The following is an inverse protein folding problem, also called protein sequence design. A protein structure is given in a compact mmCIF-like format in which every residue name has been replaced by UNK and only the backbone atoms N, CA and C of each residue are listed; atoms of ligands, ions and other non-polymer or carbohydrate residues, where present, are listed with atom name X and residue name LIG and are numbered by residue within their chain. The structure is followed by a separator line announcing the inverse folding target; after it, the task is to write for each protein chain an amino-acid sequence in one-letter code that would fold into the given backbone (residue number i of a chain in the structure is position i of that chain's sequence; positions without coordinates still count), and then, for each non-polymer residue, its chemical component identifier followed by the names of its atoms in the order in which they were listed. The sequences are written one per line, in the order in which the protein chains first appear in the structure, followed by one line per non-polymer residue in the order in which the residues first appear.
data_IF_814342040657
#
_entry.id   IF_814342040657
#
_cell.length_a   1.000
_cell.length_b   1.000
_cell.length_c   1.000
_cell.angle_alpha   90.00
_cell.angle_beta   90.00
_cell.angle_gamma   90.00
#
_symmetry.space_group_name_H-M   'P 1'
#
loop_
_entity.id
_entity.type
_entity.pdbx_description
1 polymer ?
#
# COMPACT_ATOMS: atom_id res chain seq x y z
N UNK A 1 0.03 -24.66 -26.22
CA UNK A 1 1.38 -24.47 -25.42
C UNK A 1 1.03 -22.70 -24.99
N UNK A 2 -0.34 -22.37 -24.83
CA UNK A 2 -0.30 -21.11 -24.43
C UNK A 2 -1.55 -20.71 -22.83
N UNK A 3 -2.11 -21.94 -22.30
CA UNK A 3 -3.14 -22.16 -21.62
C UNK A 3 -3.05 -22.34 -19.91
N UNK A 4 -1.53 -22.41 -20.39
CA UNK A 4 -1.18 -23.21 -18.31
C UNK A 4 -0.83 -21.53 -17.23
N UNK A 5 -0.60 -20.78 -18.09
CA UNK A 5 -0.22 -19.43 -17.03
C UNK A 5 -1.29 -19.07 -16.74
N UNK A 6 -2.49 -18.62 -16.61
CA UNK A 6 -3.38 -18.18 -15.91
C UNK A 6 -4.16 -18.74 -15.14
N UNK A 7 -3.96 -20.18 -14.88
CA UNK A 7 -4.74 -20.96 -13.85
C UNK A 7 -3.72 -21.58 -12.62
N UNK A 8 -2.54 -20.93 -13.07
CA UNK A 8 -1.39 -20.74 -12.05
C UNK A 8 -1.83 -19.57 -10.67
N UNK A 9 -1.88 -18.12 -11.48
CA UNK A 9 -2.17 -17.37 -10.98
C UNK A 9 -3.15 -17.30 -9.62
N UNK A 10 -4.54 -17.53 -10.36
CA UNK A 10 -5.24 -17.77 -9.77
C UNK A 10 -5.64 -18.71 -8.21
N UNK A 11 -4.58 -20.03 -8.25
CA UNK A 11 -4.33 -20.67 -6.99
C UNK A 11 -4.30 -19.97 -6.18
N UNK A 12 -2.77 -19.69 -6.16
CA UNK A 12 -2.04 -18.85 -5.55
C UNK A 12 -2.71 -17.58 -4.46
N UNK A 13 -3.87 -16.81 -5.76
CA UNK A 13 -4.84 -15.56 -4.72
C UNK A 13 -5.79 -16.29 -4.10
N UNK A 14 -5.92 -17.35 -4.08
CA UNK A 14 -7.06 -18.12 -3.20
C UNK A 14 -6.32 -18.98 -1.92
N UNK A 15 -5.42 -19.43 -2.51
CA UNK A 15 -4.54 -19.86 -1.20
C UNK A 15 -4.12 -18.76 0.03
N UNK A 16 -3.37 -17.73 -0.53
CA UNK A 16 -3.15 -16.13 0.25
C UNK A 16 -4.59 -15.93 1.10
N UNK A 17 -5.37 -16.13 0.35
CA UNK A 17 -6.62 -15.79 1.11
C UNK A 17 -6.86 -17.17 2.18
N UNK A 18 -6.93 -18.18 1.88
CA UNK A 18 -7.43 -19.23 2.96
C UNK A 18 -6.67 -19.13 4.25
N UNK A 19 -4.71 -18.55 4.11
CA UNK A 19 -4.14 -18.56 5.42
C UNK A 19 -4.68 -17.04 6.16
N UNK A 20 -5.44 -16.31 5.86
CA UNK A 20 -5.55 -15.20 5.87
C UNK A 20 -7.14 -15.44 6.82
N UNK A 21 -8.26 -16.07 5.90
CA UNK A 21 -8.97 -16.71 6.78
C UNK A 21 -9.49 -17.97 7.32
N UNK A 22 -8.70 -18.61 8.08
CA UNK A 22 -8.70 -19.71 8.96
C UNK A 22 -10.11 -20.72 8.85
N UNK A 23 -9.79 -21.76 9.06
CA UNK A 23 -10.72 -22.63 9.17
C UNK A 23 -12.09 -22.59 9.63
N UNK A 24 -12.31 -21.59 10.41
CA UNK A 24 -13.06 -21.45 11.47
C UNK A 24 -14.26 -21.22 11.10
N UNK A 25 -14.34 -19.90 10.15
CA UNK A 25 -15.08 -19.06 9.36
C UNK A 25 -15.54 -19.57 8.49
N UNK A 26 -15.45 -21.17 7.77
CA UNK A 26 -16.33 -22.27 6.50
C UNK A 26 -17.00 -22.58 7.36
N UNK A 27 -17.29 -23.04 8.62
CA UNK A 27 -17.57 -23.89 9.74
C UNK A 27 -19.18 -23.22 10.03
N UNK A 28 -19.11 -21.42 10.73
CA UNK A 28 -19.94 -21.01 11.00
C UNK A 28 -21.00 -20.92 9.68
N UNK A 29 -20.76 -21.11 8.59
CA UNK A 29 -22.28 -20.82 7.48
C UNK A 29 -22.52 -22.55 7.28
N UNK A 30 -22.74 -23.22 7.88
CA UNK A 30 -23.44 -24.47 8.05
C UNK A 30 -23.94 -24.64 9.02
N UNK A 31 -24.05 -23.79 10.02
CA UNK A 31 -24.64 -24.30 11.57
C UNK A 31 -26.41 -22.59 11.52
N UNK A 32 -26.45 -22.28 10.40
CA UNK A 32 -27.67 -21.25 10.95
C UNK A 32 -28.50 -21.37 9.81
N UNK A 33 -28.83 -22.61 9.83
CA UNK A 33 -30.16 -22.43 9.52
C UNK A 33 -31.00 -23.25 10.25
N UNK A 34 -31.23 -22.71 10.92
CA UNK A 34 -32.59 -23.68 11.77
C UNK A 34 -32.25 -22.05 13.33
N UNK A 35 -33.19 -21.38 13.74
CA UNK A 35 -34.39 -21.17 14.80
C UNK A 35 -34.95 -20.23 13.90
N UNK A 36 -36.71 -19.95 14.59
CA UNK A 36 -37.60 -19.43 14.43
C UNK A 36 -37.48 -17.97 14.10
N UNK A 37 -38.63 -17.30 13.19
CA UNK A 37 -39.16 -16.00 13.84
C UNK A 37 -39.64 -15.26 15.19
N UNK A 38 -39.13 -14.30 15.13
CA UNK A 38 -40.01 -13.65 16.21
C UNK A 38 -40.00 -12.26 15.92
N UNK A 39 -40.88 -11.46 15.41
CA UNK A 39 -41.43 -10.29 15.16
C UNK A 39 -40.56 -9.20 16.49
N UNK A 40 -40.01 -8.37 16.60
CA UNK A 40 -39.20 -7.09 17.20
C UNK A 40 -39.37 -6.05 15.76
N UNK A 41 -40.03 -4.84 15.75
CA UNK A 41 -39.80 -3.86 14.83
C UNK A 41 -38.96 -3.14 15.70
N UNK A 42 -38.01 -3.24 15.50
CA UNK A 42 -36.75 -2.76 15.45
C UNK A 42 -37.21 -0.78 14.73
N UNK A 43 -37.18 -0.06 15.56
CA UNK A 43 -37.48 1.62 14.97
C UNK A 43 -35.95 1.42 14.43
N UNK A 44 -36.18 1.95 12.90
CA UNK A 44 -34.71 2.58 12.15
C UNK A 44 -34.57 3.87 12.91
N UNK A 45 -33.63 3.76 13.87
CA UNK A 45 -33.08 5.18 14.14
C UNK A 45 -32.67 5.80 12.74
N UNK A 46 -33.31 7.30 12.29
CA UNK A 46 -32.91 7.82 11.27
C UNK A 46 -31.53 8.51 11.37
N UNK A 47 -30.52 7.72 11.20
CA UNK A 47 -28.95 7.77 12.14
C UNK A 47 -27.89 8.10 10.93
N UNK A 48 -27.99 6.82 10.04
CA UNK A 48 -27.22 6.35 9.14
C UNK A 48 -27.00 7.48 8.05
N UNK A 49 -27.45 8.18 7.29
CA UNK A 49 -27.28 8.49 6.37
C UNK A 49 -26.17 9.79 5.59
N UNK A 50 -25.27 9.28 6.82
CA UNK A 50 -24.06 10.20 6.26
C UNK A 50 -22.83 9.46 6.90
N UNK A 51 -22.75 8.27 7.05
CA UNK A 51 -21.21 8.22 7.83
C UNK A 51 -21.09 6.88 7.09
N UNK A 52 -19.67 7.09 7.30
CA UNK A 52 -18.76 6.03 6.57
C UNK A 52 -17.42 5.22 7.31
N UNK A 53 -17.68 3.88 7.50
CA UNK A 53 -16.46 3.16 7.89
C UNK A 53 -15.15 3.07 7.35
N UNK A 54 -13.94 3.49 7.45
CA UNK A 54 -12.63 3.16 6.82
C UNK A 54 -11.58 2.69 7.36
N UNK A 55 -11.04 1.59 6.79
CA UNK A 55 -9.84 0.98 7.07
C UNK A 55 -8.48 1.69 5.96
N UNK A 56 -7.73 2.13 7.11
CA UNK A 56 -5.90 2.63 6.40
C UNK A 56 -5.36 1.74 6.71
N UNK A 57 -4.17 1.63 5.76
CA UNK A 57 -2.61 1.26 5.39
C UNK A 57 -1.74 2.07 6.39
N UNK A 58 -1.16 1.59 7.77
CA UNK A 58 -0.75 2.33 8.43
C UNK A 58 0.20 3.30 8.66
N UNK A 59 0.51 3.61 7.27
CA UNK A 59 1.83 4.02 6.68
C UNK A 59 0.96 5.94 6.43
N UNK A 60 -0.30 5.76 6.30
CA UNK A 60 -0.96 7.30 5.79
C UNK A 60 -1.78 7.53 6.81
N UNK A 61 -2.08 6.56 7.72
CA UNK A 61 -2.69 7.19 9.02
C UNK A 61 -0.73 7.88 10.12
N UNK A 62 -0.35 6.78 10.17
CA UNK A 62 0.60 7.62 10.78
C UNK A 62 1.96 8.64 10.25
N UNK A 63 1.78 9.53 9.08
CA UNK A 63 2.49 10.07 8.65
C UNK A 63 1.50 11.80 8.70
N UNK A 64 0.27 11.59 8.96
CA UNK A 64 -0.83 12.18 8.85
C UNK A 64 -1.29 12.97 7.71
N UNK A 65 -1.35 12.14 6.70
CA UNK A 65 -1.96 12.15 5.19
C UNK A 65 -3.52 12.11 5.36
N UNK A 66 -3.63 11.05 5.68
CA UNK A 66 -4.94 10.29 5.65
C UNK A 66 -5.83 11.41 6.81
N UNK A 67 -5.13 12.01 8.03
CA UNK A 67 -6.21 12.59 8.36
C UNK A 67 -6.61 13.86 8.04
N UNK A 68 -5.64 14.73 7.54
CA UNK A 68 -6.07 15.93 6.39
C UNK A 68 -6.99 15.88 5.14
N UNK A 69 -6.34 14.63 5.10
CA UNK A 69 -7.34 14.14 3.61
C UNK A 69 -8.64 13.87 3.86
N UNK A 70 -8.98 13.24 5.16
CA UNK A 70 -10.35 12.80 5.78
C UNK A 70 -10.94 14.20 6.30
N UNK A 71 -10.39 15.25 7.29
CA UNK A 71 -10.89 16.43 7.22
C UNK A 71 -11.60 17.13 6.07
N UNK A 72 -10.97 17.18 5.05
CA UNK A 72 -10.90 17.62 3.93
C UNK A 72 -12.34 16.83 3.21
N UNK A 73 -12.27 15.94 3.28
CA UNK A 73 -13.33 14.93 2.58
C UNK A 73 -14.76 15.22 3.28
N UNK A 74 -14.79 15.31 4.51
CA UNK A 74 -15.83 15.11 5.60
C UNK A 74 -16.65 16.58 5.57
N UNK A 75 -15.73 17.91 5.36
CA UNK A 75 -16.24 19.05 4.71
C UNK A 75 -16.91 19.13 3.54
N UNK A 76 -16.01 18.84 2.24
CA UNK A 76 -16.66 18.80 1.24
C UNK A 76 -17.99 17.62 0.79
N UNK A 77 -18.16 16.29 1.30
CA UNK A 77 -18.78 15.63 1.14
C UNK A 77 -20.29 15.34 1.76
N UNK A 78 -19.62 16.23 3.63
CA UNK A 78 -21.09 16.56 4.58
C UNK A 78 -21.43 14.58 5.11
N UNK A 79 -19.99 13.90 4.87
CA UNK A 79 -19.98 12.55 5.33
C UNK A 79 -19.05 12.94 6.96
N UNK A 80 -19.89 12.17 7.88
CA UNK A 80 -19.22 11.26 8.96
C UNK A 80 -17.97 10.53 8.91
N UNK A 81 -16.93 10.80 8.81
CA UNK A 81 -15.56 9.38 8.35
C UNK A 81 -15.34 8.80 9.60
N UNK A 82 -15.04 7.61 9.73
CA UNK A 82 -14.90 7.05 11.06
C UNK A 82 -13.98 5.84 10.43
N UNK A 83 -12.52 6.23 10.87
CA UNK A 83 -11.38 5.54 10.57
C UNK A 83 -11.34 4.23 11.46
N UNK A 84 -12.10 3.35 11.89
CA UNK A 84 -12.22 2.36 12.48
C UNK A 84 -10.76 1.52 12.85
N UNK A 85 -10.07 1.50 11.49
CA UNK A 85 -8.58 0.50 11.77
C UNK A 85 -7.58 1.46 10.56
N UNK A 86 -6.79 1.78 11.15
CA UNK A 86 -5.36 2.22 10.72
C UNK A 86 -3.79 0.96 11.21
N UNK A 87 -3.63 0.24 9.99
CA UNK A 87 -2.57 -1.05 10.68
C UNK A 87 -2.20 -1.78 9.93
N UNK A 88 -1.41 -2.39 9.29
CA UNK A 88 -0.91 -3.21 8.42
C UNK A 88 -1.65 -3.97 7.64
N UNK A 89 -1.40 -4.18 6.39
CA UNK A 89 -2.46 -5.32 5.27
C UNK A 89 -3.27 -6.66 6.19
N UNK A 90 -2.61 -7.20 7.01
CA UNK A 90 -3.18 -8.32 7.52
C UNK A 90 -4.12 -8.16 8.42
N UNK A 91 -4.16 -6.83 8.74
CA UNK A 91 -5.72 -6.37 9.56
C UNK A 91 -6.67 -5.65 8.37
N UNK A 92 -5.86 -4.37 8.22
CA UNK A 92 -7.52 -4.24 7.24
C UNK A 92 -8.17 -4.55 6.54
N UNK A 93 -7.05 -5.94 5.05
CA UNK A 93 -7.91 -6.17 4.40
C UNK A 93 -8.91 -7.13 5.33
N UNK A 94 -9.09 -8.10 6.27
CA UNK A 94 -10.18 -8.73 7.08
C UNK A 94 -11.76 -7.79 8.03
N UNK A 95 -10.43 -6.55 7.86
CA UNK A 95 -11.64 -5.96 8.32
C UNK A 95 -12.79 -5.11 7.53
N UNK A 96 -12.25 -5.07 6.07
CA UNK A 96 -13.15 -4.60 4.92
C UNK A 96 -13.93 -5.91 4.82
N UNK A 97 -13.13 -6.90 4.40
CA UNK A 97 -13.76 -8.38 3.93
C UNK A 97 -14.91 -8.50 4.70
N UNK A 98 -14.73 -8.39 6.23
CA UNK A 98 -15.98 -8.44 7.58
C UNK A 98 -17.04 -7.68 7.52
N UNK A 99 -17.16 -6.39 6.87
CA UNK A 99 -17.43 -5.11 6.59
C UNK A 99 -17.69 -4.21 7.52
N UNK A 100 -16.60 -4.43 8.91
CA UNK A 100 -16.26 -3.77 9.91
C UNK A 100 -15.43 -2.29 9.55
N UNK A 101 -15.50 -2.50 7.94
CA UNK A 101 -15.34 -1.02 7.44
C UNK A 101 -15.49 -1.09 5.75
N UNK A 102 -16.30 0.28 5.32
CA UNK A 102 -16.80 0.17 4.51
C UNK A 102 -15.84 0.96 3.20
N UNK A 103 -14.53 1.07 3.19
CA UNK A 103 -13.47 1.36 2.22
C UNK A 103 -12.07 1.18 2.54
N UNK A 104 -11.46 1.00 1.79
CA UNK A 104 -10.12 0.65 2.09
C UNK A 104 -9.12 1.62 1.31
N UNK A 105 -8.27 2.08 2.31
CA UNK A 105 -6.96 2.45 1.72
C UNK A 105 -5.79 1.29 1.74
N UNK A 106 -5.15 1.09 0.83
CA UNK A 106 -4.27 0.37 0.99
C UNK A 106 -2.70 0.21 -0.30
N UNK A 107 -2.02 -0.01 -0.33
CA UNK A 107 -1.19 -0.25 -1.58
C UNK A 107 -1.64 -1.20 -2.74
N UNK A 108 -2.02 -0.81 -3.95
CA UNK A 108 -2.01 -2.31 -4.82
C UNK A 108 -1.14 -3.07 -4.90
N UNK A 109 -1.76 -4.77 -5.17
CA UNK A 109 -0.82 -5.60 -5.15
C UNK A 109 -1.94 -6.56 -4.89
N UNK A 110 -0.83 -8.00 -4.43
CA UNK A 110 -1.85 -9.49 -4.70
C UNK A 110 -3.18 -9.13 -3.85
N UNK A 111 -2.97 -8.67 -2.68
CA UNK A 111 -4.63 -8.95 -1.88
C UNK A 111 -5.24 -8.06 -2.22
N UNK A 112 -5.19 -6.89 -2.78
CA UNK A 112 -6.20 -5.98 -3.72
C UNK A 112 -6.93 -6.79 -4.83
N UNK A 113 -5.88 -7.49 -5.56
CA UNK A 113 -6.69 -8.15 -7.08
C UNK A 113 -7.09 -9.03 -6.52
N UNK A 114 -6.47 -10.00 -5.64
CA UNK A 114 -7.49 -10.97 -4.68
C UNK A 114 -9.62 -10.69 -4.30
N UNK A 115 -9.18 -9.39 -3.17
CA UNK A 115 -10.45 -9.04 -3.00
C UNK A 115 -11.17 -8.77 -4.00
N UNK A 116 -10.72 -7.88 -5.47
CA UNK A 116 -11.93 -7.73 -6.73
C UNK A 116 -12.06 -9.34 -7.05
N UNK A 117 -11.32 -10.22 -7.60
CA UNK A 117 -10.96 -11.24 -8.19
C UNK A 117 -12.37 -11.89 -7.32
N UNK A 118 -12.67 -11.89 -5.79
CA UNK A 118 -13.72 -12.84 -5.15
C UNK A 118 -15.03 -12.04 -5.35
N UNK A 119 -15.00 -10.62 -5.77
CA UNK A 119 -16.13 -9.70 -5.31
C UNK A 119 -16.04 -9.08 -4.26
N UNK A 120 -15.26 -9.14 -3.26
CA UNK A 120 -15.40 -8.37 -2.07
C UNK A 120 -14.89 -7.02 -2.56
N UNK A 121 -14.44 -6.48 -3.24
CA UNK A 121 -14.05 -5.07 -4.02
C UNK A 121 -14.72 -5.04 -5.49
N UNK A 122 -14.99 -3.89 -5.61
CA UNK A 122 -15.15 -3.44 -7.06
C UNK A 122 -13.91 -2.57 -7.71
N UNK A 123 -13.93 -2.36 -8.46
CA UNK A 123 -12.95 -2.13 -9.28
C UNK A 123 -11.84 -1.05 -8.88
N UNK A 124 -10.53 -1.71 -9.26
CA UNK A 124 -9.57 -1.06 -8.42
C UNK A 124 -9.15 0.42 -9.11
N UNK A 125 -8.89 2.12 -8.42
CA UNK A 125 -8.60 3.08 -8.36
C UNK A 125 -7.41 3.41 -8.08
N UNK A 126 -6.29 3.65 -8.76
CA UNK A 126 -5.31 4.33 -8.19
C UNK A 126 -5.44 5.90 -7.64
N UNK A 127 -4.93 6.36 -6.34
CA UNK A 127 -5.43 7.67 -5.84
C UNK A 127 -4.20 8.25 -5.82
N UNK A 128 -2.93 7.35 -5.51
CA UNK A 128 -1.54 8.16 -5.27
C UNK A 128 -0.50 7.25 -5.42
N UNK A 129 0.29 8.05 -5.03
CA UNK A 129 1.69 6.76 -5.23
C UNK A 129 2.62 6.95 -3.94
N UNK A 130 3.03 5.94 -3.17
CA UNK A 130 3.68 5.31 -1.90
C UNK A 130 5.43 5.74 -3.02
N UNK A 131 6.21 6.88 -2.51
CA UNK A 131 7.68 6.60 -2.77
C UNK A 131 8.49 5.84 -1.95
N UNK A 132 9.35 4.92 -2.50
CA UNK A 132 10.61 4.03 -2.09
C UNK A 132 12.11 4.98 -2.01
N UNK A 133 12.65 4.81 -1.37
CA UNK A 133 14.36 5.50 -1.12
C UNK A 133 15.19 4.55 -1.23
N UNK A 134 16.70 4.60 -1.69
CA UNK A 134 17.80 3.55 -1.58
C UNK A 134 18.23 4.58 -0.23
N UNK A 135 18.63 3.77 0.87
CA UNK A 135 19.50 4.39 1.78
C UNK A 135 20.93 3.42 1.61
N UNK A 136 21.96 4.28 2.22
CA UNK A 136 23.15 3.17 2.42
C UNK A 136 23.82 3.89 3.26
N UNK A 137 25.51 3.68 2.79
CA UNK A 137 26.78 4.23 3.85
C UNK A 137 26.79 6.01 3.31
N UNK A 138 26.93 6.45 4.79
CA UNK A 138 26.97 8.03 4.41
C UNK A 138 28.14 8.12 3.69
N UNK A 139 29.10 8.05 3.45
CA UNK A 139 29.89 8.08 2.88
C UNK A 139 30.22 7.62 0.95
N UNK A 140 28.89 7.00 0.68
CA UNK A 140 28.71 6.72 -0.35
C UNK A 140 29.44 5.77 -1.55
N UNK A 141 29.75 5.10 -1.14
CA UNK A 141 31.20 4.10 -1.97
C UNK A 141 30.74 3.53 -3.00
N UNK A 142 29.52 3.66 -3.78
CA UNK A 142 29.18 3.83 -5.31
C UNK A 142 28.59 4.92 -5.62
N UNK A 143 28.96 5.93 -5.01
CA UNK A 143 28.26 7.31 -5.62
C UNK A 143 27.21 7.76 -6.15
N UNK A 144 26.15 6.93 -5.27
CA UNK A 144 24.67 7.02 -6.14
C UNK A 144 23.64 8.34 -5.88
N UNK A 145 24.66 9.04 -4.90
CA UNK A 145 23.91 10.68 -4.67
C UNK A 145 23.96 11.42 -5.64
N UNK A 146 25.22 10.58 -6.95
CA UNK A 146 24.70 12.19 -8.13
C UNK A 146 24.12 11.52 -9.27
N UNK A 147 22.72 10.24 -9.17
CA UNK A 147 22.27 10.32 -9.79
C UNK A 147 20.32 10.46 -8.95
N UNK A 148 19.96 10.75 -10.16
CA UNK A 148 18.47 10.76 -10.21
C UNK A 148 17.84 9.72 -10.60
N UNK A 149 18.17 8.67 -11.06
CA UNK A 149 17.69 7.29 -11.45
C UNK A 149 17.79 6.03 -10.56
N UNK A 150 17.10 5.38 -10.21
CA UNK A 150 17.12 4.00 -9.43
C UNK A 150 17.55 2.68 -10.60
N UNK A 151 17.22 2.80 -11.61
CA UNK A 151 17.72 2.29 -12.53
C UNK A 151 19.31 2.71 -12.70
N UNK A 152 19.79 4.09 -12.27
CA UNK A 152 21.42 4.36 -12.62
C UNK A 152 22.48 3.94 -11.20
N UNK A 153 21.54 4.37 -10.14
CA UNK A 153 21.86 4.04 -8.88
C UNK A 153 22.20 2.46 -8.49
N UNK A 154 21.10 1.25 -9.23
CA UNK A 154 21.79 0.22 -9.13
C UNK A 154 22.68 -0.44 -10.38
N UNK A 155 23.05 0.51 -11.35
CA UNK A 155 24.09 -0.02 -12.15
C UNK A 155 25.52 0.20 -11.66
N UNK A 156 25.40 1.33 -10.93
CA UNK A 156 26.63 1.88 -10.13
C UNK A 156 27.17 1.32 -8.60
N UNK A 157 26.12 0.67 -7.99
CA UNK A 157 25.68 0.06 -6.68
C UNK A 157 26.61 -1.76 -7.44
N UNK A 158 26.24 -2.15 -8.78
CA UNK A 158 26.61 -3.29 -9.10
C UNK A 158 28.41 -2.91 -9.60
N UNK A 159 28.46 -2.27 -10.30
CA UNK A 159 30.19 -1.58 -10.87
C UNK A 159 31.15 -1.52 -10.04
N UNK A 160 30.64 -1.10 -9.06
CA UNK A 160 31.37 -0.91 -7.72
C UNK A 160 31.36 -2.47 -6.98
N UNK A 161 30.98 -3.14 -7.14
CA UNK A 161 30.98 -4.15 -6.36
C UNK A 161 30.14 -3.88 -4.94
N UNK A 162 29.48 -2.94 -4.93
CA UNK A 162 28.87 -2.74 -3.61
C UNK A 162 27.59 -3.93 -3.15
N UNK A 163 27.47 -4.15 -1.84
CA UNK A 163 26.53 -4.57 -1.22
C UNK A 163 25.12 -3.81 -1.23
N UNK A 164 24.54 -4.42 -1.87
CA UNK A 164 22.48 -4.37 -1.61
C UNK A 164 21.94 -5.37 -0.98
N UNK A 165 20.98 -5.13 -0.32
CA UNK A 165 20.30 -5.73 0.62
C UNK A 165 19.16 -6.06 0.12
N UNK A 166 18.84 -7.33 -0.01
CA UNK A 166 17.30 -7.69 -0.98
C UNK A 166 16.17 -8.11 0.19
N UNK A 167 15.59 -6.96 0.51
CA UNK A 167 14.98 -6.48 1.96
C UNK A 167 13.43 -7.37 1.55
N UNK A 168 12.83 -8.16 2.49
CA UNK A 168 11.55 -9.18 1.74
C UNK A 168 10.62 -8.67 2.43
N UNK A 169 10.54 -7.07 2.89
CA UNK A 169 9.58 -6.22 2.44
C UNK A 169 8.76 -6.39 1.34
N UNK A 170 7.42 -6.39 0.93
CA UNK A 170 6.76 -6.74 -0.82
C UNK A 170 7.42 -5.27 -1.66
N UNK A 171 6.96 -4.80 -0.89
CA UNK A 171 6.74 -3.34 -1.83
C UNK A 171 8.82 -3.29 -1.94
N UNK A 172 9.53 -3.06 -0.88
CA UNK A 172 10.53 -2.80 -1.16
C UNK A 172 11.79 -3.64 -2.49
N UNK A 173 11.29 -5.73 -2.31
CA UNK A 173 11.30 -5.94 -3.23
C UNK A 173 10.80 -6.05 -4.18
N UNK A 174 9.23 -5.61 -4.92
CA UNK A 174 8.97 -5.28 -5.96
C UNK A 174 9.54 -3.95 -6.71
N UNK A 175 9.81 -3.18 -6.08
CA UNK A 175 11.12 -1.91 -6.51
C UNK A 175 12.27 -2.75 -6.77
N UNK A 176 13.13 -2.96 -5.98
CA UNK A 176 14.43 -3.63 -6.21
C UNK A 176 14.15 -4.90 -7.73
N UNK A 177 12.99 -5.47 -8.23
CA UNK A 177 12.77 -6.72 -8.90
C UNK A 177 12.76 -5.57 -10.52
N UNK A 178 11.84 -4.37 -10.04
CA UNK A 178 11.83 -3.21 -11.31
C UNK A 178 13.04 -2.64 -11.91
N UNK A 179 13.76 -2.03 -10.95
CA UNK A 179 15.16 -1.41 -10.58
C UNK A 179 16.51 -1.75 -11.54
N UNK A 180 16.56 -3.66 -11.25
CA UNK A 180 17.23 -4.49 -11.89
C UNK A 180 17.02 -4.97 -13.18
N UNK A 181 15.72 -5.50 -13.29
CA UNK A 181 14.83 -5.41 -15.11
C UNK A 181 15.26 -4.03 -15.76
N UNK A 182 14.86 -2.95 -15.20
CA UNK A 182 15.14 -1.35 -15.95
C UNK A 182 16.43 -0.91 -16.25
N UNK A 183 17.72 -1.98 -15.59
CA UNK A 183 19.02 -1.62 -16.01
C UNK A 183 19.69 -2.73 -16.34
N UNK A 184 18.95 -3.94 -16.73
CA UNK A 184 18.90 -5.31 -17.89
C UNK A 184 19.92 -6.11 -16.77
N UNK A 185 19.82 -6.24 -15.56
CA UNK A 185 20.66 -6.75 -14.51
C UNK A 185 19.86 -7.91 -13.99
N UNK A 186 20.13 -9.26 -13.81
CA UNK A 186 19.77 -10.41 -13.26
C UNK A 186 20.35 -10.41 -11.47
N UNK A 187 19.49 -10.88 -10.75
CA UNK A 187 19.84 -11.19 -9.11
C UNK A 187 21.59 -11.61 -8.74
N UNK A 188 21.66 -12.95 -10.24
CA UNK A 188 23.19 -12.86 -9.66
C UNK A 188 24.49 -12.18 -10.17
N UNK A 189 23.70 -11.06 -10.87
CA UNK A 189 25.08 -10.03 -11.16
C UNK A 189 25.29 -8.90 -10.34
N UNK A 190 24.38 -9.08 -9.48
CA UNK A 190 25.10 -8.03 -8.32
C UNK A 190 24.96 -8.46 -6.95
N UNK A 191 25.79 -7.91 -5.89
CA UNK A 191 25.63 -8.60 -5.25
C UNK A 191 24.48 -8.62 -3.74
N UNK A 192 23.77 -9.23 -3.95
CA UNK A 192 22.61 -9.53 -3.03
C UNK A 192 23.21 -9.74 -1.66
N UNK A 193 22.90 -9.34 -0.73
CA UNK A 193 22.61 -9.76 1.18
C UNK A 193 21.44 -10.20 1.39
N UNK A 194 21.40 -11.41 2.33
CA UNK A 194 19.53 -11.55 2.47
C UNK A 194 19.43 -10.47 3.51
N UNK A 195 18.30 -10.62 3.69
CA UNK A 195 18.03 -9.67 5.34
C UNK A 195 17.67 -10.93 6.65
N UNK A 196 18.76 -10.64 7.43
CA UNK A 196 18.08 -11.53 8.35
C UNK A 196 17.76 -10.80 9.13
N UNK A 197 17.32 -9.47 10.12
CA UNK A 197 16.47 -8.74 10.49
C UNK A 197 15.19 -9.23 10.92
N UNK A 198 15.44 -9.70 12.06
CA UNK A 198 14.01 -10.07 13.33
C UNK A 198 12.93 -9.36 12.53
N UNK A 199 13.08 -7.78 13.02
CA UNK A 199 12.03 -6.98 12.70
C UNK A 199 12.05 -6.10 11.04
N UNK A 200 11.70 -6.19 10.45
CA UNK A 200 11.71 -5.26 9.44
C UNK A 200 12.15 -3.61 9.84
N UNK A 201 11.81 -3.39 10.86
CA UNK A 201 11.91 -1.70 11.11
C UNK A 201 13.71 -2.03 11.54
N UNK A 202 14.24 -2.91 11.30
CA UNK A 202 16.02 -2.74 11.96
C UNK A 202 16.72 -2.98 10.52
N UNK A 203 16.10 -3.06 9.52
CA UNK A 203 16.45 -3.31 7.93
C UNK A 203 17.70 -2.36 8.07
N UNK A 204 17.82 -1.01 7.96
CA UNK A 204 18.83 0.45 8.25
C UNK A 204 19.71 0.30 9.28
N UNK A 205 19.73 -0.69 10.07
CA UNK A 205 20.41 -0.93 10.99
C UNK A 205 21.38 -2.46 10.63
N UNK A 206 21.15 -3.32 10.11
CA UNK A 206 21.76 -4.45 9.24
C UNK A 206 22.34 -3.45 8.16
N UNK A 207 21.87 -2.40 7.21
CA UNK A 207 22.44 -2.08 6.28
C UNK A 207 23.66 -1.35 6.62
N UNK A 208 24.03 -0.49 7.83
CA UNK A 208 24.58 0.25 8.69
C UNK A 208 26.27 -0.86 9.15
N UNK A 209 25.35 -1.88 9.48
CA UNK A 209 26.39 -2.65 10.22
C UNK A 209 27.72 -3.52 8.75
N UNK A 210 26.47 -3.92 7.78
CA UNK A 210 27.25 -4.36 6.43
C UNK A 210 27.50 -3.30 5.62
N UNK A 211 27.30 -2.29 5.81
CA UNK A 211 27.68 -1.25 4.66
C UNK A 211 27.18 -1.25 3.46
N UNK A 212 26.36 -1.98 3.40
CA UNK A 212 25.34 -2.04 2.33
C UNK A 212 24.56 -1.19 2.29
N UNK A 213 23.71 -0.80 1.03
CA UNK A 213 22.86 -0.32 0.47
C UNK A 213 21.14 -0.87 0.20
N UNK A 214 20.27 0.12 0.45
CA UNK A 214 19.05 -1.21 1.05
C UNK A 214 18.14 -0.09 0.15
N UNK A 215 16.82 -0.67 -0.34
CA UNK A 215 15.62 0.20 -0.76
C UNK A 215 14.42 0.25 0.13
N UNK A 216 14.00 0.88 0.82
CA UNK A 216 12.89 1.29 1.56
C UNK A 216 11.83 2.36 1.52
N UNK A 217 10.90 1.71 2.33
CA UNK A 217 10.07 2.74 1.90
C UNK A 217 10.47 4.28 2.79
N UNK A 218 10.00 5.83 1.95
CA UNK A 218 10.23 6.69 2.44
C UNK A 218 9.78 7.36 3.92
N UNK A 219 8.06 6.65 3.58
CA UNK A 219 7.62 7.06 5.02
C UNK A 219 8.22 6.67 6.56
N UNK A 220 7.69 5.52 6.86
CA UNK A 220 8.87 5.15 8.08
C UNK A 220 10.07 5.11 8.58
N UNK A 221 10.64 5.52 7.14
CA UNK A 221 12.41 6.36 7.65
C UNK A 221 12.33 7.57 7.72
N UNK A 222 11.25 8.64 6.89
CA UNK A 222 10.98 9.97 7.45
C UNK A 222 9.91 9.97 8.92
N UNK A 223 9.61 9.17 8.94
CA UNK A 223 8.55 9.21 10.18
C UNK A 223 9.47 8.32 11.81
N UNK A 224 10.63 8.08 11.54
CA UNK A 224 11.54 7.57 12.50
C UNK A 224 11.09 6.22 13.01
N UNK A 225 10.19 5.32 12.06
CA UNK A 225 10.13 4.17 12.11
C UNK A 225 11.17 2.92 12.10
N UNK A 226 12.07 3.55 11.60
CA UNK A 226 13.10 3.16 10.97
C UNK A 226 14.34 3.45 11.67
N UNK A 227 15.41 3.14 12.51
CA UNK A 227 16.44 3.99 13.05
C UNK A 227 17.88 3.95 11.77
N UNK A 228 18.31 4.81 11.83
CA UNK A 228 19.14 4.90 10.22
C UNK A 228 20.15 5.19 11.14
N UNK A 229 20.69 5.35 12.43
CA UNK A 229 22.07 5.79 12.35
C UNK A 229 23.00 4.94 11.57
N UNK A 230 23.88 5.39 11.26
CA UNK A 230 25.32 5.06 10.42
C UNK A 230 24.65 4.64 8.93
N UNK A 231 23.19 5.24 8.69
CA UNK A 231 22.99 5.72 6.72
C UNK A 231 22.65 6.98 6.64
N UNK A 232 21.65 6.78 5.55
CA UNK A 232 21.84 8.10 5.13
C UNK A 232 20.65 7.84 3.70
N UNK A 233 19.61 8.45 3.37
CA UNK A 233 18.81 8.39 2.26
C UNK A 233 19.77 8.84 1.20
N UNK A 234 20.23 8.57 0.10
CA UNK A 234 21.16 8.55 -1.13
C UNK A 234 20.34 8.95 -2.32
N UNK A 235 19.00 8.50 -2.39
CA UNK A 235 18.10 8.52 -3.83
C UNK A 235 17.07 8.68 -3.64
N UNK A 236 16.26 9.30 -3.53
CA UNK A 236 14.47 9.70 -3.70
C UNK A 236 14.21 10.60 -4.91
N UNK A 237 13.10 10.70 -5.25
CA UNK A 237 12.55 11.12 -6.67
C UNK A 237 12.19 10.70 -7.60
N UNK A 238 12.68 9.34 -7.54
CA UNK A 238 12.53 8.42 -9.36
C UNK A 238 11.37 8.23 -9.31
N UNK A 239 10.35 8.09 -10.05
CA UNK A 239 9.05 7.87 -10.29
C UNK A 239 9.02 6.34 -10.14
N UNK A 240 10.03 6.02 -10.84
CA UNK A 240 10.69 4.27 -11.02
C UNK A 240 10.32 3.58 -10.15
N UNK A 241 10.60 4.51 -8.55
CA UNK A 241 10.61 4.08 -7.35
C UNK A 241 9.46 4.32 -7.01
N UNK A 242 7.93 4.30 -7.38
CA UNK A 242 7.15 4.61 -6.94
C UNK A 242 6.19 2.94 -6.56
N UNK A 243 4.99 2.69 -5.66
CA UNK A 243 4.05 1.91 -5.71
C UNK A 243 2.65 2.41 -5.43
N UNK A 244 2.01 2.00 -6.43
CA UNK A 244 0.18 2.79 -6.13
C UNK A 244 -0.13 2.52 -4.90
N UNK A 245 -1.04 3.31 -4.04
CA UNK A 245 -2.00 3.30 -3.41
C UNK A 245 -3.61 3.05 -4.25
N UNK A 246 -4.03 2.35 -3.67
CA UNK A 246 -5.22 2.14 -4.05
C UNK A 246 -7.08 2.16 -3.70
N UNK A 247 -7.78 3.36 -3.99
CA UNK A 247 -8.85 2.99 -3.51
C UNK A 247 -9.56 1.50 -3.45
N UNK A 248 -10.08 1.05 -2.61
CA UNK A 248 -11.09 -0.06 -2.29
C UNK A 248 -12.31 0.35 -1.65
N UNK A 249 -13.86 0.28 -2.62
CA UNK A 249 -15.06 0.30 -2.59
C UNK A 249 -16.07 -1.06 -2.59
N UNK A 250 -16.67 -1.19 -1.59
CA UNK A 250 -17.56 -2.53 -1.39
C UNK A 250 -17.74 -3.19 -3.42
N UNK A 251 -17.53 -4.61 -3.71
CA UNK A 251 -18.13 -5.19 -4.65
C UNK A 251 -19.34 -5.93 -4.43
N UNK A 252 -19.67 -7.01 -4.78
CA UNK A 252 -20.92 -7.43 -5.20
C UNK A 252 -21.28 -8.42 -3.63
N UNK A 253 -20.04 -9.27 -3.39
CA UNK A 253 -19.90 -9.89 -2.16
C UNK A 253 -19.73 -9.17 -1.01
N UNK A 254 -19.53 -8.20 -0.84
CA UNK A 254 -18.88 -7.10 -0.14
C UNK A 254 -20.52 -7.11 1.10
N UNK A 255 -20.44 -6.87 2.66
CA UNK A 255 -21.60 -6.47 3.11
C UNK A 255 -22.35 -5.41 3.33
N UNK A 256 -21.29 -4.34 3.45
CA UNK A 256 -21.74 -2.80 3.09
C UNK A 256 -23.52 -2.94 2.56
N UNK A 257 -23.90 -1.82 3.25
CA UNK A 257 -25.78 -1.55 3.03
C UNK A 257 -25.38 -0.58 1.77
N UNK A 258 -26.86 -0.37 1.02
CA UNK A 258 -26.94 0.58 -0.26
C UNK A 258 -26.18 1.64 0.17
N UNK A 259 -26.56 2.19 1.09
CA UNK A 259 -26.03 3.34 1.69
C UNK A 259 -24.56 3.58 1.89
N UNK A 260 -24.10 2.72 2.48
CA UNK A 260 -21.68 2.83 2.65
C UNK A 260 -21.75 2.76 1.40
N UNK A 261 -22.22 1.86 -0.07
CA UNK A 261 -21.75 1.86 -0.53
C UNK A 261 -21.67 3.28 -1.59
N UNK A 262 -22.95 3.94 -1.44
CA UNK A 262 -23.24 5.29 -1.91
C UNK A 262 -21.88 6.03 -1.47
N UNK A 263 -21.59 6.15 -0.31
CA UNK A 263 -21.02 6.82 0.73
C UNK A 263 -19.57 6.71 0.35
N UNK A 264 -19.16 5.32 0.23
CA UNK A 264 -18.18 4.76 -0.07
C UNK A 264 -17.61 5.25 -2.04
N UNK A 265 -18.62 4.91 -2.76
CA UNK A 265 -18.31 5.44 -3.62
C UNK A 265 -17.69 7.13 -4.03
N UNK A 266 -18.64 8.15 -3.32
CA UNK A 266 -18.79 9.68 -3.12
C UNK A 266 -16.89 10.01 -2.67
N UNK A 267 -16.72 9.13 -1.54
CA UNK A 267 -15.32 9.30 -0.86
C UNK A 267 -13.92 8.83 -2.12
N UNK A 268 -14.20 8.16 -2.83
CA UNK A 268 -13.39 7.58 -4.00
C UNK A 268 -13.80 8.57 -4.94
N UNK A 269 -14.80 8.84 -5.66
CA UNK A 269 -14.42 10.05 -6.36
C UNK A 269 -14.45 11.41 -6.22
N UNK A 270 -14.15 11.51 -4.48
CA UNK A 270 -13.10 13.03 -3.99
C UNK A 270 -11.74 13.06 -4.26
N UNK A 271 -11.32 11.48 -3.68
CA UNK A 271 -10.31 11.14 -3.64
C UNK A 271 -9.07 11.67 -5.16
N UNK A 272 -10.30 10.78 -6.21
CA UNK A 272 -10.01 10.68 -7.53
C UNK A 272 -9.88 12.64 -7.93
N UNK A 273 -10.91 13.12 -7.23
CA UNK A 273 -10.81 14.82 -8.01
C UNK A 273 -10.04 15.50 -8.03
N UNK A 274 -9.97 16.65 -8.53
CA UNK A 274 -9.26 17.96 -8.53
C UNK A 274 -8.33 18.26 -7.55
N UNK A 275 -9.60 18.46 -6.58
CA UNK A 275 -9.83 18.79 -5.47
C UNK A 275 -9.30 18.25 -4.63
N UNK A 276 -9.07 16.64 -4.74
CA UNK A 276 -8.83 15.86 -3.18
C UNK A 276 -7.37 15.40 -4.18
N UNK A 277 -6.84 15.16 -5.17
CA UNK A 277 -5.89 15.23 -5.85
C UNK A 277 -4.92 16.44 -5.77
N UNK A 278 -5.57 18.06 -5.56
CA UNK A 278 -4.92 19.14 -5.17
C UNK A 278 -3.90 18.90 -3.18
N UNK A 279 -5.45 18.68 -2.49
CA UNK A 279 -5.26 18.54 -1.13
C UNK A 279 -3.89 17.38 -0.86
N UNK A 280 -4.22 16.17 -1.52
CA UNK A 280 -2.99 15.50 -1.22
C UNK A 280 -1.14 16.01 -1.69
N UNK A 281 -1.52 17.00 -2.62
CA UNK A 281 -0.14 17.40 -3.61
C UNK A 281 0.24 17.99 -2.40
N UNK A 282 -0.85 19.14 -1.65
CA UNK A 282 -0.32 20.16 -0.46
C UNK A 282 0.51 19.28 0.62
N UNK A 283 0.35 18.17 0.82
CA UNK A 283 0.37 17.40 2.29
C UNK A 283 2.12 16.62 1.75
N UNK A 284 3.14 17.71 3.01
CA UNK A 284 4.32 16.84 2.89
C UNK A 284 5.23 18.13 3.18
N UNK A 285 6.62 17.47 3.22
CA UNK A 285 7.47 18.07 4.82
C UNK A 285 7.97 19.51 3.96
N UNK A 286 7.48 19.80 2.79
CA UNK A 286 7.73 21.08 1.94
C UNK A 286 6.92 20.78 0.53
N UNK A 287 6.06 22.26 0.22
CA UNK A 287 5.07 23.14 -0.40
C UNK A 287 5.27 22.18 -2.10
N UNK A 288 6.68 21.48 -2.68
CA UNK A 288 6.62 21.22 -3.66
C UNK A 288 6.68 19.51 -3.28
N UNK A 289 7.28 18.75 -2.44
CA UNK A 289 7.08 17.56 -2.43
C UNK A 289 6.16 16.97 -1.15
N UNK A 290 5.41 16.33 -1.97
CA UNK A 290 4.55 15.68 -1.36
C UNK A 290 4.85 14.32 -0.71
N UNK A 291 4.08 13.84 0.53
CA UNK A 291 4.22 12.49 1.27
C UNK A 291 3.76 11.65 0.19
N UNK A 292 2.80 11.59 -0.34
CA UNK A 292 1.97 10.90 -1.32
C UNK A 292 1.95 11.53 -2.36
N UNK A 293 2.43 11.13 -3.39
CA UNK A 293 2.51 12.02 -5.06
C UNK A 293 1.04 11.90 -5.55
N UNK A 294 0.24 12.62 -6.45
CA UNK A 294 -1.10 12.48 -6.49
C UNK A 294 -0.89 11.45 -8.08
N UNK A 295 -2.16 11.31 -8.57
CA UNK A 295 -2.27 10.20 -9.55
C UNK A 295 -1.52 11.21 -11.20
N UNK A 296 -1.75 12.64 -10.98
CA UNK A 296 -0.95 13.21 -12.29
C UNK A 296 0.37 12.99 -12.37
N UNK A 297 0.73 12.88 -11.79
CA UNK A 297 2.46 13.23 -11.71
C UNK A 297 3.05 11.78 -12.15
N UNK A 298 2.35 10.63 -11.91
CA UNK A 298 2.44 9.41 -12.17
C UNK A 298 1.78 9.31 -13.60
N UNK A 299 1.08 10.07 -14.25
CA UNK A 299 0.77 9.73 -15.62
C UNK A 299 1.71 10.18 -16.58
N UNK A 300 3.05 10.55 -16.11
CA UNK A 300 4.48 11.03 -17.32
C UNK A 300 4.90 9.53 -17.11
N UNK A 301 4.70 8.73 -16.77
CA UNK A 301 5.78 7.02 -16.79
C UNK A 301 4.91 6.46 -17.54
N UNK A 302 3.87 6.27 -18.30
CA UNK A 302 3.30 5.69 -18.78
C UNK A 302 2.80 6.17 -20.34
N UNK A 303 4.06 6.49 -20.87
CA UNK A 303 4.46 6.68 -22.38
C UNK A 303 5.91 5.64 -22.69
N UNK A 304 5.42 4.35 -23.03
CA UNK A 304 5.83 3.53 -23.45
C UNK A 304 5.26 3.05 -24.82
#
# INVERSE_FOLDING_TARGET
IRYSRCCMFHREGVEILREYIGDDMLMLKLRSLLVAASALASTFGSGAENELNVAVIGGLDMSGVWSKIEESAEISLKLNITTVIAAPKERVVPAFMSGEADFLLIHGGDETFALEALGYASALRTWGYNEFIIAGPSHDPAGINQTELGREAITKIQTSNQPLIAFRDVGSYQILRRLLDSAGLVPGQIRLLPDTVVRPQQILTQAAREQAYVIVGHLPVAFGRMPSEGVEILLSGDPAMRRAYVVVTPGSQHPASSEARVNAEKLAEYLLSEDGQRVLGEIGPTDDTPWVFPRREASGLLQF
#
